data_IF_857973242382
#
_entry.id   IF_857973242382
#
_cell.length_a   1.000
_cell.length_b   1.000
_cell.length_c   1.000
_cell.angle_alpha   90.00
_cell.angle_beta   90.00
_cell.angle_gamma   90.00
#
_symmetry.space_group_name_H-M   'P 1'
#
loop_
_entity.id
_entity.type
_entity.pdbx_description
1 polymer ?
#
# COMPACT_ATOMS: atom_id res chain seq x y z
N UNK A 1 -7.99 -17.36 -3.34
CA UNK A 1 -7.24 -18.38 -2.07
C UNK A 1 -8.46 -18.69 -1.13
N UNK A 2 -9.26 -19.71 -1.16
CA UNK A 2 -10.57 -20.06 0.07
C UNK A 2 -9.52 -20.57 1.40
N UNK A 3 -10.70 -20.30 2.09
CA UNK A 3 -10.37 -20.23 3.81
C UNK A 3 -9.70 -21.40 3.99
N UNK A 4 -10.20 -22.87 3.64
CA UNK A 4 -9.31 -23.98 3.80
C UNK A 4 -8.18 -23.75 3.73
N UNK A 5 -7.44 -23.56 2.50
CA UNK A 5 -5.71 -23.35 1.74
C UNK A 5 -5.51 -22.65 2.65
N UNK A 6 -6.32 -21.50 3.38
CA UNK A 6 -5.50 -20.54 4.37
C UNK A 6 -5.10 -21.07 5.51
N UNK A 7 -6.02 -22.27 6.24
CA UNK A 7 -5.82 -22.81 7.58
C UNK A 7 -4.88 -23.75 7.06
N UNK A 8 -4.96 -24.50 6.07
CA UNK A 8 -3.23 -25.50 5.59
C UNK A 8 -2.21 -24.94 5.68
N UNK A 9 -2.31 -23.79 5.27
CA UNK A 9 -1.02 -22.60 5.43
C UNK A 9 -0.52 -22.92 6.89
N UNK A 10 -1.51 -22.07 7.36
CA UNK A 10 -1.69 -21.65 9.08
C UNK A 10 -1.11 -23.03 9.64
N UNK A 11 -1.19 -24.04 9.38
CA UNK A 11 -1.18 -25.23 10.66
C UNK A 11 0.38 -25.69 10.20
N UNK A 12 0.84 -25.38 8.69
CA UNK A 12 2.21 -25.58 8.77
C UNK A 12 3.42 -24.96 9.05
N UNK A 13 3.22 -24.00 9.71
CA UNK A 13 4.15 -22.72 10.23
C UNK A 13 4.17 -22.61 11.19
N UNK A 14 5.74 -22.42 11.50
CA UNK A 14 6.12 -22.34 13.11
C UNK A 14 5.93 -21.21 13.47
N UNK A 15 6.11 -22.03 15.27
CA UNK A 15 5.61 -20.41 16.16
C UNK A 15 6.69 -19.22 15.69
N UNK A 16 7.76 -19.23 15.20
CA UNK A 16 9.00 -18.46 15.25
C UNK A 16 8.35 -18.00 13.84
N UNK A 17 7.73 -18.46 12.56
CA UNK A 17 7.44 -18.27 11.49
C UNK A 17 6.55 -17.44 11.26
N UNK A 18 5.20 -17.61 12.29
CA UNK A 18 3.99 -16.95 12.52
C UNK A 18 4.05 -16.04 13.06
N UNK A 19 5.72 -15.41 13.71
CA UNK A 19 5.69 -14.18 14.85
C UNK A 19 6.83 -13.44 13.74
N UNK A 20 7.25 -14.36 12.73
CA UNK A 20 8.19 -13.06 11.90
C UNK A 20 7.00 -12.66 10.91
N UNK A 21 6.05 -12.97 10.45
CA UNK A 21 4.85 -12.18 9.72
C UNK A 21 4.22 -11.55 10.42
N UNK A 22 4.50 -10.94 11.78
CA UNK A 22 4.07 -10.08 12.20
C UNK A 22 4.76 -8.41 12.37
N UNK A 23 6.36 -8.74 11.83
CA UNK A 23 7.52 -8.14 11.75
C UNK A 23 7.54 -7.75 10.24
N UNK A 24 8.21 -6.51 9.54
CA UNK A 24 8.58 -6.17 8.63
C UNK A 24 9.79 -6.76 8.23
N UNK A 25 9.99 -7.44 6.61
CA UNK A 25 11.66 -7.23 6.60
C UNK A 25 12.11 -5.95 5.80
N UNK A 26 11.20 -5.15 5.66
CA UNK A 26 11.88 -3.35 6.14
C UNK A 26 10.64 -2.84 5.94
N UNK A 27 10.65 -1.20 5.96
CA UNK A 27 9.56 -0.45 5.75
C UNK A 27 8.30 -0.89 4.75
N UNK A 28 8.79 -1.21 4.02
CA UNK A 28 7.88 -1.43 2.77
C UNK A 28 7.00 -2.96 2.75
N UNK A 29 7.72 -3.73 2.80
CA UNK A 29 7.76 -5.78 2.53
C UNK A 29 7.50 -5.90 3.76
N UNK A 30 6.57 -7.28 3.71
CA UNK A 30 6.64 -8.35 4.43
C UNK A 30 7.71 -9.27 4.60
N UNK A 31 8.05 -9.89 4.98
CA UNK A 31 8.89 -11.26 5.26
C UNK A 31 8.10 -12.62 4.20
N UNK A 32 8.81 -12.77 3.46
CA UNK A 32 8.13 -14.04 2.66
C UNK A 32 8.66 -14.81 3.53
N UNK A 33 7.97 -15.68 3.60
CA UNK A 33 8.17 -17.69 3.74
C UNK A 33 7.89 -18.47 2.43
N UNK A 34 8.91 -18.36 1.73
CA UNK A 34 8.85 -19.48 0.56
C UNK A 34 8.92 -20.66 0.84
N UNK A 35 9.53 -21.41 1.34
CA UNK A 35 9.31 -23.06 1.49
C UNK A 35 7.50 -23.14 1.70
N UNK A 36 6.49 -22.41 2.45
CA UNK A 36 5.60 -22.42 2.70
C UNK A 36 4.32 -21.87 1.56
N UNK A 37 5.55 -21.25 0.72
CA UNK A 37 3.95 -20.42 -0.49
C UNK A 37 4.32 -19.10 0.06
N UNK A 38 4.35 -18.83 1.13
CA UNK A 38 3.94 -17.04 1.87
C UNK A 38 4.82 -16.20 1.08
N UNK A 39 4.36 -15.69 0.03
CA UNK A 39 5.09 -14.10 -0.91
C UNK A 39 4.99 -13.31 -0.13
N UNK A 40 6.49 -12.15 -0.27
CA UNK A 40 6.43 -10.79 0.42
C UNK A 40 5.24 -10.27 -0.32
N UNK A 41 5.27 -9.18 0.61
CA UNK A 41 3.68 -8.00 0.44
C UNK A 41 4.13 -6.76 0.36
N UNK A 42 4.68 -6.25 -0.86
CA UNK A 42 5.16 -5.00 -1.44
C UNK A 42 3.92 -3.79 -0.65
N UNK A 43 3.79 -2.70 0.08
CA UNK A 43 3.12 -1.72 0.57
C UNK A 43 3.63 -0.71 0.25
N UNK A 44 2.99 0.63 -0.50
CA UNK A 44 3.39 1.87 -0.35
C UNK A 44 2.46 2.71 -0.14
N UNK A 45 2.49 4.35 0.11
CA UNK A 45 2.09 5.51 0.38
C UNK A 45 1.30 5.41 -1.15
N UNK A 46 0.52 6.30 -0.91
CA UNK A 46 -0.32 6.67 -2.34
C UNK A 46 -1.78 7.31 -2.09
N UNK A 47 -2.51 8.07 -1.00
CA UNK A 47 -3.45 8.64 -1.24
C UNK A 47 -3.80 9.71 -2.51
N UNK A 48 -2.61 10.80 -2.54
CA UNK A 48 -2.89 10.82 -4.03
C UNK A 48 -1.78 10.56 -5.28
N UNK A 49 -2.13 9.43 -5.28
CA UNK A 49 -1.12 8.65 -6.54
C UNK A 49 -0.10 8.20 -5.78
N UNK A 50 0.68 7.03 -6.33
CA UNK A 50 1.62 6.08 -5.83
C UNK A 50 3.06 7.03 -5.47
N UNK A 51 3.40 6.61 -4.02
CA UNK A 51 4.42 7.00 -3.53
C UNK A 51 5.50 5.83 -3.11
N UNK A 52 6.13 5.25 -4.14
CA UNK A 52 7.03 3.79 -3.96
C UNK A 52 8.73 4.62 -3.75
N UNK A 53 9.18 4.30 -2.94
CA UNK A 53 10.38 4.42 -2.84
C UNK A 53 11.09 3.71 -3.69
N UNK A 54 11.91 4.46 -4.04
CA UNK A 54 13.46 3.97 -4.95
C UNK A 54 14.13 3.04 -4.04
N UNK A 55 14.15 2.11 -3.54
CA UNK A 55 14.94 1.07 -2.64
C UNK A 55 16.36 0.60 -3.00
N UNK A 56 16.41 0.64 -4.80
CA UNK A 56 17.81 0.60 -5.81
C UNK A 56 18.76 1.79 -5.12
N UNK A 57 17.69 3.17 -4.47
CA UNK A 57 19.21 4.31 -4.91
C UNK A 57 19.11 4.97 -3.37
N UNK A 58 18.01 4.27 -2.07
CA UNK A 58 18.18 4.44 -1.24
C UNK A 58 18.90 3.42 0.03
N UNK A 59 19.68 4.02 0.79
CA UNK A 59 20.35 3.14 2.27
C UNK A 59 19.52 3.27 3.63
N UNK A 60 18.54 4.76 3.11
CA UNK A 60 17.85 4.70 4.29
C UNK A 60 16.39 4.93 4.16
N UNK A 61 15.69 4.69 4.80
CA UNK A 61 13.93 5.42 4.57
C UNK A 61 13.96 6.70 4.69
N UNK A 62 12.95 6.96 3.57
CA UNK A 62 12.59 8.41 3.20
C UNK A 62 13.50 9.02 1.64
N UNK A 63 14.07 7.79 0.86
CA UNK A 63 14.84 8.07 -0.30
C UNK A 63 13.68 8.59 -1.02
N UNK A 64 14.57 8.35 -2.43
CA UNK A 64 13.93 8.89 -3.95
C UNK A 64 12.56 8.10 -4.34
N UNK A 65 11.24 8.83 -4.72
CA UNK A 65 10.29 7.92 -5.49
C UNK A 65 10.37 7.41 -6.65
N UNK A 66 9.83 6.52 -6.87
CA UNK A 66 9.91 6.09 -8.18
C UNK A 66 8.85 7.51 -8.99
N UNK A 67 8.89 7.38 -10.11
CA UNK A 67 7.91 8.27 -10.91
C UNK A 67 6.82 8.05 -11.00
N UNK A 68 5.36 8.71 -10.58
CA UNK A 68 4.20 8.38 -10.40
C UNK A 68 3.43 9.52 -11.34
N UNK A 69 2.09 9.72 -11.07
CA UNK A 69 1.01 10.36 -11.68
C UNK A 69 1.03 11.47 -10.47
N UNK A 70 1.06 12.72 -9.96
CA UNK A 70 0.33 12.93 -8.90
C UNK A 70 -1.25 13.88 -9.32
N UNK A 71 -1.87 12.88 -8.56
CA UNK A 71 -3.20 13.03 -8.28
C UNK A 71 -4.16 14.29 -7.71
N UNK A 72 -5.17 14.76 -8.05
CA UNK A 72 -5.79 15.25 -6.76
C UNK A 72 -6.26 15.68 -5.37
N UNK A 73 -5.84 15.82 -4.87
CA UNK A 73 -5.75 15.52 -2.92
C UNK A 73 -7.43 15.02 -2.80
N UNK A 74 -7.54 14.21 -1.82
CA UNK A 74 -8.79 12.91 -1.36
C UNK A 74 -9.60 14.24 -1.62
N UNK A 75 -8.96 15.26 -0.78
CA UNK A 75 -9.82 16.45 -0.04
C UNK A 75 -10.83 16.85 -1.56
N UNK A 76 -10.62 17.31 -2.34
CA UNK A 76 -10.17 17.71 -3.98
C UNK A 76 -11.37 16.65 -4.48
N UNK A 77 -11.02 16.03 -4.74
CA UNK A 77 -11.73 14.38 -5.11
C UNK A 77 -13.40 14.80 -4.65
N UNK A 78 -13.20 14.74 -3.64
CA UNK A 78 -14.63 14.15 -2.40
C UNK A 78 -15.31 15.86 -2.76
N UNK A 79 -15.24 16.69 -3.14
CA UNK A 79 -15.76 17.90 -3.34
C UNK A 79 -16.60 17.55 -4.43
N UNK A 80 -16.00 16.74 -5.42
CA UNK A 80 -16.59 16.51 -6.91
C UNK A 80 -17.97 15.89 -6.93
N UNK A 81 -18.24 14.95 -5.69
CA UNK A 81 -19.33 14.32 -5.43
C UNK A 81 -19.90 13.38 -6.39
N UNK A 82 -18.87 12.92 -6.73
CA UNK A 82 -18.90 12.51 -8.33
C UNK A 82 -18.04 11.03 -8.21
N UNK A 83 -18.98 9.92 -7.78
CA UNK A 83 -18.39 8.20 -7.89
C UNK A 83 -17.74 7.90 -9.04
N UNK A 84 -18.20 7.72 -9.88
CA UNK A 84 -17.59 8.03 -11.46
C UNK A 84 -16.47 8.11 -11.69
N UNK A 85 -16.39 9.74 -11.42
CA UNK A 85 -14.56 9.94 -11.46
C UNK A 85 -13.74 9.68 -10.40
N UNK A 86 -14.24 9.22 -9.30
CA UNK A 86 -13.11 8.95 -7.94
C UNK A 86 -13.29 7.50 -8.60
N UNK A 87 -13.94 6.70 -9.37
CA UNK A 87 -13.35 5.31 -9.42
C UNK A 87 -12.67 5.10 -10.85
N UNK A 88 -12.35 5.97 -11.82
CA UNK A 88 -11.36 6.64 -12.37
C UNK A 88 -10.21 7.17 -12.11
N UNK A 89 -9.70 7.65 -11.29
CA UNK A 89 -8.69 7.99 -10.79
C UNK A 89 -8.17 6.82 -9.66
N UNK A 90 -9.12 6.11 -9.30
CA UNK A 90 -8.44 5.20 -8.09
C UNK A 90 -8.07 3.98 -8.89
N UNK A 91 -8.59 4.02 -10.25
CA UNK A 91 -8.67 2.61 -11.15
C UNK A 91 -7.00 2.98 -12.14
N UNK A 92 -7.01 4.66 -12.02
CA UNK A 92 -5.13 5.11 -12.67
C UNK A 92 -4.30 5.01 -11.68
N UNK A 93 -4.55 4.91 -10.80
CA UNK A 93 -3.92 4.83 -8.94
C UNK A 93 -3.37 3.48 -9.59
N UNK A 94 -4.41 2.51 -9.49
CA UNK A 94 -4.26 1.18 -9.27
C UNK A 94 -3.76 0.37 -10.04
N UNK A 95 -3.66 0.93 -11.68
CA UNK A 95 -3.14 0.66 -12.65
C UNK A 95 -1.14 0.78 -12.31
N UNK A 96 -0.87 2.34 -11.96
CA UNK A 96 0.65 2.46 -11.60
C UNK A 96 1.14 1.75 -10.61
N UNK A 97 0.17 1.47 -9.55
CA UNK A 97 0.49 0.36 -8.55
C UNK A 97 1.00 -0.94 -9.09
N UNK A 98 0.13 -1.19 -9.89
CA UNK A 98 0.48 -2.87 -10.53
C UNK A 98 2.26 -2.62 -11.48
N UNK A 99 2.13 -1.72 -12.56
CA UNK A 99 3.14 -1.31 -13.17
C UNK A 99 4.51 -1.16 -12.12
N UNK A 100 4.45 -0.86 -11.32
CA UNK A 100 5.71 -0.88 -10.52
C UNK A 100 5.65 -2.17 -9.56
N UNK A 101 4.70 -2.93 -9.60
CA UNK A 101 4.91 -4.07 -8.47
C UNK A 101 4.17 -3.82 -7.20
N UNK A 102 3.82 -2.97 -6.82
CA UNK A 102 2.95 -2.69 -5.58
C UNK A 102 2.03 -3.64 -5.22
N UNK A 103 1.83 -4.14 -4.45
CA UNK A 103 0.29 -5.22 -3.82
C UNK A 103 -0.34 -4.47 -3.14
N UNK A 104 -0.22 -3.89 -2.23
CA UNK A 104 -0.44 -3.03 -1.18
C UNK A 104 -0.70 -0.94 -1.11
N UNK A 105 -1.62 -0.92 -1.19
CA UNK A 105 -1.76 0.67 -1.28
C UNK A 105 -2.11 1.33 -0.33
N UNK A 106 -1.51 2.01 0.47
CA UNK A 106 -2.06 3.12 2.16
C UNK A 106 -2.63 3.89 1.42
N UNK A 107 -4.37 3.76 1.01
CA UNK A 107 -5.31 4.52 0.53
C UNK A 107 -6.51 3.93 0.77
N UNK A 108 -7.56 4.50 0.66
CA UNK A 108 -7.70 6.06 1.05
C UNK A 108 -7.31 6.84 2.31
N UNK A 109 -6.59 7.97 2.36
CA UNK A 109 -6.52 8.71 3.31
C UNK A 109 -8.20 9.27 3.92
N UNK A 110 -9.29 8.47 4.52
CA UNK A 110 -10.48 8.46 5.45
C UNK A 110 -10.67 9.49 6.21
N UNK A 111 -10.18 10.53 6.11
CA UNK A 111 -10.42 11.34 7.58
C UNK A 111 -11.06 12.22 8.07
N UNK A 112 -12.11 12.52 9.16
CA UNK A 112 -12.96 13.33 9.28
C UNK A 112 -12.18 14.90 9.30
N UNK A 113 -12.21 16.06 8.28
CA UNK A 113 -11.62 17.31 8.48
C UNK A 113 -12.26 17.99 9.57
N UNK A 114 -12.50 17.93 10.80
CA UNK A 114 -13.11 18.53 11.48
C UNK A 114 -12.34 20.03 12.06
N UNK A 115 -10.78 20.79 11.70
CA UNK A 115 -9.95 21.88 11.75
C UNK A 115 -9.84 22.15 10.30
N UNK A 116 -9.37 23.07 9.69
CA UNK A 116 -8.92 23.61 8.60
C UNK A 116 -7.24 23.38 9.17
N UNK A 117 -6.96 23.41 10.39
CA UNK A 117 -5.50 23.96 10.78
C UNK A 117 -4.94 22.30 11.04
N UNK A 118 -5.62 21.42 10.58
CA UNK A 118 -5.25 19.99 10.62
C UNK A 118 -4.40 19.65 9.52
N UNK A 119 -3.19 18.79 10.04
CA UNK A 119 -2.40 19.01 9.36
C UNK A 119 -2.15 17.43 7.92
N UNK A 120 -3.20 17.51 7.57
CA UNK A 120 -3.87 16.41 6.33
C UNK A 120 -4.18 17.07 5.59
N UNK A 121 -4.79 18.60 5.40
CA UNK A 121 -5.72 19.03 5.04
C UNK A 121 -4.83 19.69 3.52
N UNK A 122 -4.13 19.36 2.82
CA UNK A 122 -3.65 19.07 1.26
C UNK A 122 -4.17 18.56 0.26
#
# INVERSE_FOLDING_TARGET
MEAAELEQILNTLTLEEKASLCSGLNSWETKPIPAKGVPSVFMADGPTGLRKEDLAHTQQNGGPSVRATCFPTEATIACAWDEQLTMQVSRAIGAECRANGVTTLLAPGVNMKRSPLCGRNF
#
